data_IF_107579938090
#
_entry.id   IF_107579938090
#
_cell.length_a   1.000
_cell.length_b   1.000
_cell.length_c   1.000
_cell.angle_alpha   90.00
_cell.angle_beta   90.00
_cell.angle_gamma   90.00
#
_symmetry.space_group_name_H-M   'P 1'
#
loop_
_entity.id
_entity.type
_entity.pdbx_description
1 polymer ?
#
# COMPACT_ATOMS: atom_id res chain seq x y z
N UNK A 1 7.86 -27.58 12.45
CA UNK A 1 8.94 -27.24 12.72
C UNK A 1 9.32 -25.38 11.90
N UNK A 2 8.61 -25.32 10.88
CA UNK A 2 8.84 -24.18 10.02
C UNK A 2 7.54 -23.33 10.97
N UNK A 3 6.57 -23.87 10.90
CA UNK A 3 5.34 -23.02 11.58
C UNK A 3 5.59 -22.74 13.49
N UNK A 4 6.46 -23.42 14.07
CA UNK A 4 6.79 -23.02 15.47
C UNK A 4 7.94 -22.03 15.17
N UNK A 5 8.75 -22.19 14.54
CA UNK A 5 9.86 -21.20 14.28
C UNK A 5 9.38 -19.85 14.09
N UNK A 6 8.51 -20.03 13.27
CA UNK A 6 7.41 -18.60 12.36
C UNK A 6 6.52 -18.13 13.54
N UNK A 7 6.14 -18.78 14.69
CA UNK A 7 5.25 -18.07 15.74
C UNK A 7 6.74 -17.47 16.68
N UNK A 8 7.61 -18.42 16.75
CA UNK A 8 8.70 -17.68 18.11
C UNK A 8 9.24 -16.72 17.20
N UNK A 9 9.61 -16.28 16.34
CA UNK A 9 10.18 -15.14 15.95
C UNK A 9 8.98 -14.03 15.76
N UNK A 10 7.73 -13.52 15.83
CA UNK A 10 6.85 -13.19 15.74
C UNK A 10 6.84 -12.78 17.16
N UNK A 11 7.13 -13.88 18.08
CA UNK A 11 6.18 -13.68 19.88
C UNK A 11 7.84 -13.09 20.12
N UNK A 12 9.32 -13.35 19.65
CA UNK A 12 9.79 -12.26 19.92
C UNK A 12 10.31 -11.02 19.29
N UNK A 13 9.45 -10.97 17.89
CA UNK A 13 9.47 -9.78 17.44
C UNK A 13 8.13 -8.37 18.30
N UNK A 14 7.28 -9.08 18.11
CA UNK A 14 6.36 -8.68 18.98
C UNK A 14 6.88 -7.86 20.78
N UNK A 15 7.83 -8.82 21.26
CA UNK A 15 8.43 -8.17 22.57
C UNK A 15 9.20 -6.91 22.43
N UNK A 16 9.81 -7.28 21.01
CA UNK A 16 11.07 -6.16 20.54
C UNK A 16 10.32 -4.40 20.30
N UNK A 17 9.04 -4.90 19.56
CA UNK A 17 8.29 -3.76 19.36
C UNK A 17 7.78 -2.76 20.37
N UNK A 18 7.50 -3.76 21.43
CA UNK A 18 7.10 -3.60 23.01
C UNK A 18 7.48 -2.52 23.56
N UNK A 19 8.58 -2.12 23.18
CA UNK A 19 9.79 -0.73 23.54
C UNK A 19 9.57 0.55 23.24
N UNK A 20 9.23 0.24 21.91
CA UNK A 20 8.75 1.32 21.35
C UNK A 20 7.00 1.55 20.69
N UNK A 21 6.46 1.11 21.53
CA UNK A 21 4.94 0.85 20.51
C UNK A 21 4.16 0.36 22.03
N UNK A 22 2.89 0.90 22.18
CA UNK A 22 1.75 0.29 22.89
C UNK A 22 1.08 0.08 22.43
N UNK A 23 0.79 -1.03 21.65
CA UNK A 23 -0.03 -1.75 20.94
C UNK A 23 -1.64 -2.34 21.66
N UNK A 24 -2.29 -1.82 21.29
CA UNK A 24 -3.84 -2.17 21.66
C UNK A 24 -4.94 -3.51 20.40
N UNK A 25 -4.76 -4.16 20.61
CA UNK A 25 -5.73 -4.81 19.52
C UNK A 25 -7.05 -5.00 20.31
N UNK A 26 -7.80 -4.29 19.37
CA UNK A 26 -9.83 -4.26 19.37
C UNK A 26 -10.50 -5.37 18.55
N UNK A 27 -10.94 -6.19 18.74
CA UNK A 27 -11.89 -7.67 18.16
C UNK A 27 -10.39 -8.70 17.80
N UNK A 28 -11.37 -9.33 16.86
CA UNK A 28 -9.84 -10.42 16.54
C UNK A 28 -10.46 -11.57 17.38
N UNK A 29 -10.91 -11.86 18.64
CA UNK A 29 -11.17 -13.08 19.49
C UNK A 29 -11.40 -14.49 18.64
N UNK A 30 -11.96 -13.87 17.68
CA UNK A 30 -12.88 -15.71 16.56
C UNK A 30 -11.71 -15.68 15.66
N UNK A 31 -10.59 -14.76 15.79
CA UNK A 31 -9.30 -14.97 14.28
C UNK A 31 -8.62 -16.52 14.55
N UNK A 32 -8.57 -16.84 15.79
CA UNK A 32 -7.74 -18.23 16.06
C UNK A 32 -8.72 -19.60 15.84
N UNK A 33 -10.20 -19.08 15.32
CA UNK A 33 -11.30 -20.14 15.66
C UNK A 33 -11.33 -20.15 14.08
N UNK A 34 -11.17 -19.57 12.84
CA UNK A 34 -10.96 -19.50 11.68
C UNK A 34 -10.22 -20.77 11.26
N UNK A 35 -10.65 -21.27 10.00
CA UNK A 35 -10.94 -22.51 9.06
C UNK A 35 -10.64 -22.57 7.81
N UNK A 36 -9.57 -22.58 7.19
CA UNK A 36 -9.21 -22.29 5.59
C UNK A 36 -8.60 -21.27 5.72
N UNK A 37 -8.30 -20.93 4.09
CA UNK A 37 -7.37 -19.98 3.50
C UNK A 37 -8.42 -18.76 3.75
N UNK A 38 -7.22 -17.50 4.66
CA UNK A 38 -7.58 -15.96 5.09
C UNK A 38 -7.06 -14.95 4.14
N UNK A 39 -7.82 -14.64 3.83
CA UNK A 39 -6.73 -13.34 3.64
C UNK A 39 -6.87 -12.32 4.41
N UNK A 40 -5.77 -11.12 5.25
CA UNK A 40 -6.02 -9.99 6.14
C UNK A 40 -6.00 -9.55 5.40
N UNK A 41 -6.91 -8.24 5.15
CA UNK A 41 -7.09 -6.68 4.44
C UNK A 41 -6.39 -5.48 5.31
N UNK A 42 -5.18 -5.40 5.64
CA UNK A 42 -4.70 -4.38 6.37
C UNK A 42 -4.57 -2.62 6.10
N UNK A 43 -5.51 -1.39 6.35
CA UNK A 43 -4.83 -0.25 5.79
C UNK A 43 -3.14 -0.11 6.12
N UNK A 44 -2.49 0.92 5.20
CA UNK A 44 -0.94 1.01 5.28
C UNK A 44 -0.44 2.39 5.59
N UNK A 45 -0.17 2.73 6.78
CA UNK A 45 0.07 3.78 7.46
C UNK A 45 1.52 3.98 7.25
N UNK A 46 2.32 2.85 7.46
CA UNK A 46 3.93 2.80 7.52
C UNK A 46 4.91 1.73 7.37
N UNK A 47 5.68 1.41 7.27
CA UNK A 47 6.36 0.28 7.17
C UNK A 47 6.74 -0.54 8.66
N UNK A 48 6.02 0.18 9.32
CA UNK A 48 6.41 -0.69 10.43
C UNK A 48 4.66 -1.56 11.39
N UNK A 49 4.10 -0.71 9.72
CA UNK A 49 2.91 -1.71 10.49
C UNK A 49 2.67 -3.57 10.05
N UNK A 50 3.57 -4.15 8.86
CA UNK A 50 3.05 -5.35 8.74
C UNK A 50 4.18 -6.17 9.95
N UNK A 51 4.93 -6.04 10.60
CA UNK A 51 5.20 -6.79 11.52
C UNK A 51 4.88 -6.36 12.87
N UNK A 52 4.28 -5.12 13.04
CA UNK A 52 2.76 -5.13 14.42
C UNK A 52 1.74 -5.67 14.08
N UNK A 53 1.42 -6.31 12.59
CA UNK A 53 0.00 -6.96 12.66
C UNK A 53 0.35 -8.10 12.88
N UNK A 54 1.15 -8.88 12.54
CA UNK A 54 1.49 -10.11 12.23
C UNK A 54 1.89 -10.62 13.37
N UNK A 55 2.83 -9.67 14.31
CA UNK A 55 3.08 -10.15 15.98
C UNK A 55 1.78 -10.30 16.70
N UNK A 56 0.98 -9.33 16.25
CA UNK A 56 -0.34 -9.28 17.70
C UNK A 56 -1.23 -9.57 16.84
N UNK A 57 -1.90 -9.95 15.58
CA UNK A 57 -2.80 -11.08 15.65
C UNK A 57 -2.53 -12.71 15.65
N UNK A 58 -3.47 -13.35 16.01
CA UNK A 58 -3.37 -14.50 16.69
C UNK A 58 -4.39 -15.35 15.64
N UNK A 59 -3.88 -15.93 14.60
CA UNK A 59 -4.28 -17.02 13.82
C UNK A 59 -4.00 -17.89 13.64
N UNK A 60 -4.61 -19.05 13.81
CA UNK A 60 -4.33 -19.95 13.75
C UNK A 60 -3.41 -21.02 12.90
N UNK A 61 -3.22 -19.92 12.06
CA UNK A 61 -2.03 -20.41 10.93
C UNK A 61 -1.15 -19.25 10.88
N UNK A 62 0.06 -19.49 9.75
CA UNK A 62 0.67 -18.63 9.08
C UNK A 62 0.22 -17.71 8.36
N UNK A 63 0.30 -16.05 8.38
CA UNK A 63 0.03 -15.41 7.01
C UNK A 63 1.58 -15.21 6.47
N UNK A 64 0.90 -15.14 4.94
CA UNK A 64 2.41 -15.05 3.71
C UNK A 64 2.32 -13.32 3.60
N UNK A 65 2.91 -12.84 3.99
CA UNK A 65 3.03 -11.28 3.59
C UNK A 65 3.64 -11.14 2.21
N UNK A 66 2.20 -10.60 0.94
CA UNK A 66 3.17 -9.27 -0.12
C UNK A 66 3.96 -8.56 0.64
N UNK A 67 5.31 -8.67 -0.27
CA UNK A 67 6.32 -7.83 -0.50
C UNK A 67 6.49 -7.41 -1.28
N UNK A 68 6.80 -5.97 -1.69
CA UNK A 68 7.50 -5.63 -3.19
C UNK A 68 9.20 -5.66 -2.84
N UNK A 69 9.08 -6.37 -4.69
CA UNK A 69 10.19 -6.77 -4.78
C UNK A 69 11.25 -5.99 -4.51
N UNK A 70 11.87 -4.61 -4.47
CA UNK A 70 12.74 -3.34 -3.79
C UNK A 70 12.85 -3.79 -2.49
N UNK A 71 11.72 -4.60 -1.19
CA UNK A 71 11.89 -4.51 -0.16
C UNK A 71 12.47 -6.38 0.27
N UNK A 72 11.86 -6.98 -0.87
CA UNK A 72 12.09 -8.29 -0.37
C UNK A 72 13.50 -8.55 -1.30
N UNK A 73 14.28 -8.37 -1.79
CA UNK A 73 15.40 -8.52 -2.28
C UNK A 73 16.75 -7.36 -1.54
N UNK A 74 16.49 -7.03 -0.49
CA UNK A 74 17.39 -6.09 0.25
C UNK A 74 18.60 -7.40 0.94
N UNK A 75 19.67 -7.18 0.79
CA UNK A 75 20.77 -8.50 1.59
C UNK A 75 20.21 -8.80 3.06
N UNK A 76 20.18 -7.88 3.94
CA UNK A 76 19.93 -7.85 5.19
C UNK A 76 18.64 -8.36 5.29
N UNK A 77 17.49 -8.21 4.73
CA UNK A 77 16.02 -8.63 4.93
C UNK A 77 15.88 -10.34 4.33
N UNK A 78 16.65 -10.28 3.39
CA UNK A 78 16.59 -11.70 2.63
C UNK A 78 15.86 -13.17 3.81
N UNK A 79 17.27 -12.87 4.88
CA UNK A 79 16.65 -14.38 5.61
C UNK A 79 15.63 -14.09 6.44
N UNK A 80 14.58 -12.94 6.41
CA UNK A 80 13.76 -12.28 7.53
C UNK A 80 12.37 -12.80 6.40
N UNK A 81 12.25 -12.51 5.00
CA UNK A 81 11.77 -12.92 4.16
C UNK A 81 11.36 -13.79 3.73
N UNK A 82 12.67 -15.13 4.09
CA UNK A 82 12.92 -16.62 3.77
C UNK A 82 11.89 -17.14 4.99
N UNK A 83 12.24 -16.82 6.21
CA UNK A 83 11.55 -17.22 7.52
C UNK A 83 10.13 -16.49 7.85
N UNK A 84 9.32 -15.79 7.48
CA UNK A 84 8.06 -15.16 7.61
C UNK A 84 7.19 -15.67 6.17
N UNK A 85 8.35 -16.32 4.98
CA UNK A 85 7.48 -16.94 4.01
C UNK A 85 6.92 -15.93 2.97
N UNK A 86 7.27 -15.07 3.07
CA UNK A 86 6.92 -14.13 2.19
C UNK A 86 6.76 -14.25 1.12
N UNK A 87 6.28 -13.08 -0.05
CA UNK A 87 5.66 -13.62 -1.44
C UNK A 87 5.82 -12.40 -1.82
N UNK A 88 6.90 -12.45 -3.08
CA UNK A 88 7.33 -11.14 -3.56
C UNK A 88 6.63 -10.81 -4.16
N UNK A 89 6.09 -9.60 -4.61
CA UNK A 89 5.50 -8.90 -5.80
C UNK A 89 6.43 -8.04 -6.60
N UNK A 90 6.05 -7.85 -7.87
CA UNK A 90 7.16 -7.83 -8.71
C UNK A 90 7.17 -5.69 -8.80
N UNK A 91 8.21 -5.37 -9.05
CA UNK A 91 7.96 -3.95 -9.39
C UNK A 91 7.75 -3.81 -10.40
N UNK A 92 6.67 -2.32 -10.38
CA UNK A 92 6.00 -2.35 -11.34
C UNK A 92 6.55 -0.28 -12.09
N UNK A 93 7.75 0.02 -11.36
CA UNK A 93 8.29 1.27 -11.97
C UNK A 93 8.95 0.85 -12.99
N UNK A 94 9.45 -0.47 -13.62
CA UNK A 94 10.22 -0.65 -15.06
C UNK A 94 8.41 -0.71 -15.85
N UNK A 95 8.14 0.34 -16.49
CA UNK A 95 7.12 0.21 -18.00
C UNK A 95 7.34 -0.84 -18.93
N UNK A 96 7.07 -1.74 -18.54
CA UNK A 96 6.90 -2.79 -19.55
C UNK A 96 5.89 -3.89 -19.76
N UNK A 97 5.50 -4.47 -20.99
CA UNK A 97 4.66 -5.27 -20.81
C UNK A 97 4.86 -6.83 -19.96
N UNK A 98 6.33 -6.83 -19.83
CA UNK A 98 6.88 -7.82 -18.90
C UNK A 98 6.78 -7.50 -17.73
N UNK A 99 6.17 -6.53 -17.22
CA UNK A 99 6.02 -5.55 -15.76
C UNK A 99 4.31 -6.57 -15.42
N UNK A 100 3.38 -5.67 -16.56
CA UNK A 100 2.23 -6.14 -16.73
C UNK A 100 1.70 -8.13 -16.65
N UNK A 101 2.58 -8.66 -17.30
CA UNK A 101 2.68 -9.73 -17.39
C UNK A 101 2.63 -10.65 -16.19
N UNK A 102 3.87 -10.22 -15.30
CA UNK A 102 4.28 -10.77 -14.10
C UNK A 102 3.52 -10.57 -12.64
N UNK A 103 2.83 -9.50 -13.17
CA UNK A 103 1.41 -8.98 -11.81
C UNK A 103 0.42 -9.44 -11.78
N UNK A 104 -0.13 -10.03 -13.04
CA UNK A 104 -0.88 -11.13 -13.33
C UNK A 104 -0.68 -12.60 -13.35
N UNK A 105 0.78 -12.79 -13.39
CA UNK A 105 1.15 -13.92 -13.19
C UNK A 105 1.10 -14.36 -11.55
N UNK A 106 1.21 -12.72 -11.31
CA UNK A 106 1.68 -13.10 -9.64
C UNK A 106 0.25 -13.58 -8.87
N UNK A 107 -1.00 -12.40 -9.32
CA UNK A 107 -2.59 -12.60 -8.85
C UNK A 107 -2.27 -14.10 -8.87
N UNK A 108 -2.26 -14.86 -10.06
CA UNK A 108 -2.79 -15.89 -10.63
C UNK A 108 -1.78 -17.00 -9.61
N UNK A 109 -0.46 -16.92 -8.92
CA UNK A 109 0.09 -17.66 -7.95
C UNK A 109 -0.40 -17.96 -6.82
N UNK A 110 -0.73 -16.40 -6.62
CA UNK A 110 -1.64 -16.09 -5.01
C UNK A 110 -3.12 -16.96 -5.21
N UNK A 111 -3.99 -16.93 -5.84
CA UNK A 111 -4.94 -17.50 -6.19
C UNK A 111 -4.86 -19.09 -5.73
N UNK A 112 -3.76 -19.60 -6.51
CA UNK A 112 -3.46 -20.92 -6.67
C UNK A 112 -2.84 -21.57 -5.19
N UNK A 113 -2.30 -20.49 -4.59
CA UNK A 113 -1.48 -20.96 -3.17
C UNK A 113 -2.83 -20.45 -2.13
N UNK A 114 -3.89 -19.96 -2.11
CA UNK A 114 -4.83 -20.00 -1.75
C UNK A 114 -5.60 -21.12 -1.50
N UNK A 115 -5.52 -21.93 -2.98
CA UNK A 115 -6.17 -22.85 -3.23
C UNK A 115 -5.91 -24.41 -2.52
N UNK A 116 -4.29 -23.95 -2.32
CA UNK A 116 -3.19 -25.02 -1.60
C UNK A 116 -3.72 -24.82 0.13
N UNK A 117 -4.24 -24.07 0.33
CA UNK A 117 -4.37 -23.78 1.85
C UNK A 117 -3.66 -22.27 2.58
N UNK A 118 -3.00 -21.85 1.69
CA UNK A 118 -2.11 -20.75 2.56
C UNK A 118 -2.82 -19.49 2.27
N UNK A 119 -2.44 -18.95 3.63
CA UNK A 119 -3.35 -17.47 3.96
C UNK A 119 -2.19 -16.35 3.40
N UNK A 120 -2.90 -15.38 3.38
CA UNK A 120 -2.04 -14.36 2.86
C UNK A 120 -2.50 -13.13 3.60
N UNK A 121 -1.26 -11.94 4.34
CA UNK A 121 -1.58 -10.68 4.15
C UNK A 121 -1.22 -9.80 3.29
N UNK A 122 -2.41 -9.16 2.84
CA UNK A 122 -2.34 -8.29 1.61
C UNK A 122 -2.80 -6.75 2.19
N UNK A 123 -1.67 -5.50 1.48
CA UNK A 123 -2.10 -4.22 2.09
C UNK A 123 -2.75 -3.61 0.61
N UNK A 124 -4.23 -3.67 0.39
CA UNK A 124 -5.03 -3.44 -0.94
C UNK A 124 -4.69 -2.19 -1.59
N UNK A 125 -3.97 -0.97 -1.16
CA UNK A 125 -3.94 -0.13 -1.57
C UNK A 125 -2.01 -0.47 -2.83
N UNK A 126 -1.63 -1.05 -2.09
CA UNK A 126 0.05 -1.79 -2.58
C UNK A 126 0.83 -1.12 -2.37
N UNK A 127 0.53 0.41 -1.48
CA UNK A 127 1.58 1.39 -0.93
C UNK A 127 1.57 2.18 0.15
N UNK A 128 2.41 2.71 0.31
CA UNK A 128 2.12 3.35 1.95
C UNK A 128 1.27 4.53 1.58
N UNK A 129 0.41 4.92 2.88
CA UNK A 129 -0.74 5.67 2.53
C UNK A 129 0.24 6.96 3.09
N UNK A 130 -0.73 8.08 1.94
CA UNK A 130 0.20 9.72 2.01
C UNK A 130 -0.61 10.62 1.92
N UNK A 131 -1.63 10.47 2.86
CA UNK A 131 -2.68 11.34 3.17
C UNK A 131 -3.18 10.97 4.48
N UNK A 132 -4.08 11.67 5.00
CA UNK A 132 -4.94 11.37 6.48
C UNK A 132 -5.69 10.52 6.53
N UNK A 133 -6.15 9.97 5.24
CA UNK A 133 -7.05 8.76 5.11
C UNK A 133 -6.23 7.56 4.04
N UNK A 134 -6.76 6.24 4.02
CA UNK A 134 -6.09 5.17 3.34
C UNK A 134 -7.16 5.42 1.78
N UNK A 135 -5.99 5.42 0.71
CA UNK A 135 -6.72 5.52 -0.45
C UNK A 135 -6.08 4.12 -1.18
N UNK A 136 -6.98 3.10 -1.53
CA UNK A 136 -6.91 2.19 -2.23
C UNK A 136 -6.90 2.16 -3.77
N UNK A 137 -8.37 3.31 -4.24
CA UNK A 137 -8.00 3.72 -5.84
C UNK A 137 -8.55 2.51 -6.32
N UNK A 138 -8.19 2.70 -7.71
CA UNK A 138 -8.23 2.14 -8.82
C UNK A 138 -7.33 0.57 -8.64
N UNK A 139 -6.71 0.01 -7.35
CA UNK A 139 -6.26 -1.06 -7.10
C UNK A 139 -6.43 -2.42 -7.81
N UNK A 140 -6.89 -3.11 -8.49
CA UNK A 140 -7.17 -4.16 -8.77
C UNK A 140 -6.82 -6.13 -8.05
N UNK A 141 -5.54 -6.14 -7.56
CA UNK A 141 -5.26 -6.62 -6.89
C UNK A 141 -6.15 -8.31 -6.00
N UNK A 142 -6.67 -7.48 -4.72
CA UNK A 142 -7.68 -7.56 -4.03
C UNK A 142 -9.13 -8.43 -4.45
N UNK A 143 -9.64 -7.57 -5.39
CA UNK A 143 -10.94 -7.53 -6.30
C UNK A 143 -10.82 -9.06 -6.86
N UNK A 144 -9.57 -9.03 -8.41
CA UNK A 144 -9.16 -10.54 -8.44
C UNK A 144 -9.01 -10.96 -7.97
N UNK A 145 -8.31 -11.57 -6.97
CA UNK A 145 -8.27 -12.48 -5.91
C UNK A 145 -9.39 -13.15 -5.45
N UNK A 146 -10.64 -12.16 -5.33
CA UNK A 146 -11.47 -12.18 -4.46
C UNK A 146 -12.77 -12.84 -5.57
N UNK A 147 -12.51 -12.43 -6.46
CA UNK A 147 -13.81 -12.35 -7.58
C UNK A 147 -13.34 -14.42 -7.97
N UNK A 148 -11.92 -14.70 -8.19
CA UNK A 148 -11.66 -15.86 -8.13
C UNK A 148 -12.14 -17.25 -6.83
N UNK A 149 -11.76 -15.94 -6.05
CA UNK A 149 -11.94 -17.22 -4.58
C UNK A 149 -12.93 -16.38 -3.45
N UNK A 150 -14.42 -16.38 -3.83
CA UNK A 150 -15.31 -16.20 -2.79
C UNK A 150 -15.23 -16.78 -1.84
N UNK A 151 -14.71 -17.60 -1.73
CA UNK A 151 -15.13 -18.43 -0.44
C UNK A 151 -13.51 -18.61 0.78
N UNK A 152 -13.13 -17.50 0.28
CA UNK A 152 -11.63 -17.19 1.24
C UNK A 152 -12.11 -16.77 2.45
N UNK A 153 -11.63 -16.54 3.72
CA UNK A 153 -12.51 -15.87 5.14
C UNK A 153 -11.44 -14.41 4.69
N UNK A 154 -12.24 -13.34 5.28
CA UNK A 154 -11.81 -12.09 5.06
C UNK A 154 -11.84 -11.53 6.16
N UNK A 155 -10.54 -11.13 6.54
CA UNK A 155 -10.10 -10.22 8.07
C UNK A 155 -9.83 -8.98 7.64
N UNK A 156 -10.28 -8.08 7.92
CA UNK A 156 -10.61 -6.25 7.90
C UNK A 156 -9.57 -6.08 9.16
N UNK A 157 -8.01 -5.78 8.72
CA UNK A 157 -7.67 -4.51 9.82
C UNK A 157 -6.74 -2.76 9.52
N UNK A 158 -7.53 -2.59 10.61
CA UNK A 158 -7.32 -0.96 11.18
C UNK A 158 -6.24 -0.68 12.09
N UNK A 159 -5.24 -0.36 11.29
CA UNK A 159 -3.92 0.16 12.55
C UNK A 159 -3.62 1.97 12.12
N UNK A 160 -4.04 2.28 13.42
CA UNK A 160 -4.18 3.53 13.72
C UNK A 160 -2.71 3.55 14.61
N UNK A 161 -2.09 5.42 14.92
CA UNK A 161 -1.62 5.78 15.60
C UNK A 161 -0.27 5.25 15.15
N UNK A 162 0.23 4.70 14.02
CA UNK A 162 1.30 5.20 13.01
C UNK A 162 1.79 6.24 12.03
N UNK A 163 0.79 6.89 11.60
CA UNK A 163 0.80 7.98 10.90
C UNK A 163 1.28 9.11 11.30
N UNK A 164 2.53 9.88 11.12
CA UNK A 164 3.30 10.65 11.78
C UNK A 164 4.50 9.96 12.53
N UNK A 165 4.77 8.47 12.14
CA UNK A 165 6.31 8.23 12.78
C UNK A 165 7.02 7.77 11.53
N UNK A 166 8.17 7.92 11.43
CA UNK A 166 9.48 8.09 10.86
C UNK A 166 9.18 7.02 9.87
N UNK A 167 8.60 6.28 10.13
CA UNK A 167 8.00 4.72 9.10
C UNK A 167 6.62 5.23 8.27
N UNK A 168 6.41 6.45 8.26
CA UNK A 168 5.22 6.55 8.00
C UNK A 168 5.41 8.25 6.26
N UNK A 169 4.81 8.26 5.41
CA UNK A 169 5.13 9.19 4.54
C UNK A 169 4.17 10.41 5.16
N UNK A 170 4.52 10.74 6.79
CA UNK A 170 3.83 11.73 7.11
C UNK A 170 4.46 13.16 7.10
N UNK A 171 6.31 12.79 7.03
CA UNK A 171 6.94 13.71 7.62
C UNK A 171 7.70 14.84 6.31
N UNK A 172 7.08 13.95 4.94
CA UNK A 172 7.94 14.32 3.79
C UNK A 172 7.21 14.33 2.36
N UNK A 173 6.05 13.89 2.69
CA UNK A 173 4.63 13.05 1.50
C UNK A 173 5.54 11.87 0.64
N UNK A 174 6.64 11.32 0.86
CA UNK A 174 7.29 10.35 0.34
C UNK A 174 7.59 9.51 0.75
N UNK A 175 7.82 8.07 0.82
CA UNK A 175 7.71 7.19 1.07
C UNK A 175 9.66 7.28 2.18
N UNK A 176 9.64 6.84 3.12
CA UNK A 176 10.58 6.79 3.76
C UNK A 176 12.46 5.62 3.38
N UNK A 177 13.02 6.02 3.03
CA UNK A 177 13.99 4.65 2.77
C UNK A 177 14.62 3.82 4.52
N UNK A 178 14.02 3.13 4.09
CA UNK A 178 13.86 2.00 4.88
C UNK A 178 15.17 1.70 5.72
N UNK A 179 16.17 1.47 5.07
CA UNK A 179 17.29 0.76 6.10
C UNK A 179 18.14 2.09 7.05
N UNK A 180 18.09 3.34 6.21
CA UNK A 180 18.87 4.19 7.41
C UNK A 180 17.18 4.80 8.61
N UNK A 181 16.20 4.45 8.07
CA UNK A 181 15.04 4.87 9.03
C UNK A 181 15.31 3.62 10.35
N UNK A 182 15.47 2.53 10.16
CA UNK A 182 15.51 2.00 10.48
C UNK A 182 17.06 1.83 11.59
N UNK A 183 17.90 2.75 11.14
CA UNK A 183 19.55 2.35 11.70
C UNK A 183 19.21 3.55 12.76
N UNK A 184 18.35 4.42 12.41
CA UNK A 184 18.08 5.94 12.98
C UNK A 184 17.46 5.32 14.41
N UNK A 185 16.56 4.62 14.22
CA UNK A 185 15.73 4.59 15.03
C UNK A 185 16.28 3.69 16.12
N UNK A 186 17.30 2.47 15.96
CA UNK A 186 18.02 1.50 16.57
C UNK A 186 19.05 2.52 17.24
N UNK A 187 19.38 3.88 16.85
CA UNK A 187 19.90 4.78 17.57
C UNK A 187 19.78 5.46 18.84
N UNK A 188 18.77 5.50 18.29
CA UNK A 188 17.50 6.57 19.06
C UNK A 188 17.27 5.61 19.82
N UNK A 189 16.52 4.23 20.11
CA UNK A 189 16.77 3.32 21.23
C UNK A 189 17.53 3.13 22.26
N UNK A 190 18.87 2.80 22.10
CA UNK A 190 19.94 3.06 22.40
C UNK A 190 20.82 4.15 23.01
N UNK A 191 20.39 5.55 22.47
CA UNK A 191 20.90 6.65 23.10
C UNK A 191 19.82 6.94 24.37
N UNK A 192 18.86 6.49 23.72
CA UNK A 192 17.90 6.48 25.30
C UNK A 192 17.73 5.40 26.31
N UNK A 193 18.46 4.68 26.58
CA UNK A 193 19.16 3.45 27.24
C UNK A 193 17.58 1.88 27.34
N UNK A 194 17.31 2.54 26.33
CA UNK A 194 15.96 1.75 25.64
C UNK A 194 14.74 1.66 26.65
N UNK A 195 15.18 2.09 27.63
CA UNK A 195 13.99 2.19 28.39
C UNK A 195 13.26 3.51 28.74
N UNK A 196 13.57 4.57 28.36
CA UNK A 196 13.32 6.06 28.29
C UNK A 196 12.53 6.59 26.97
N UNK A 197 12.89 5.32 25.85
CA UNK A 197 11.93 5.97 24.88
C UNK A 197 10.33 6.04 25.23
N UNK A 198 9.96 7.22 24.71
CA UNK A 198 8.77 7.50 24.68
C UNK A 198 7.86 6.10 23.91
N UNK A 199 6.70 5.69 24.42
CA UNK A 199 6.45 4.50 23.39
C UNK A 199 5.19 5.45 22.79
N UNK A 200 5.21 5.02 21.44
CA UNK A 200 3.70 4.90 20.27
C UNK A 200 2.90 4.55 21.01
N UNK A 201 1.60 4.75 20.85
CA UNK A 201 0.38 4.25 21.14
C UNK A 201 -0.32 4.14 19.31
N UNK A 202 -0.22 2.33 19.69
CA UNK A 202 -1.00 2.19 18.47
C UNK A 202 -2.10 1.35 18.35
N UNK A 203 -3.09 1.20 17.52
CA UNK A 203 -4.23 0.33 18.15
C UNK A 203 -4.58 0.17 16.79
N UNK A 204 -4.83 -1.63 17.04
CA UNK A 204 -4.55 -2.37 15.81
C UNK A 204 -6.53 -2.58 16.24
N UNK A 205 -7.17 -2.66 15.51
CA UNK A 205 -8.50 -3.18 15.01
C UNK A 205 -9.05 -4.25 14.21
N UNK A 206 -9.31 -5.48 14.64
CA UNK A 206 -9.17 -6.75 13.28
C UNK A 206 -10.62 -7.20 14.03
N UNK A 207 -11.59 -7.69 11.61
CA UNK A 207 -12.84 -8.03 12.41
C UNK A 207 -12.85 -8.94 11.28
N UNK A 208 -13.57 -9.65 11.70
CA UNK A 208 -13.79 -11.14 10.63
C UNK A 208 -14.89 -10.57 9.43
N UNK A 209 -14.83 -10.50 8.48
CA UNK A 209 -15.99 -10.22 7.39
C UNK A 209 -16.81 -10.98 7.03
N UNK A 210 -18.38 -11.07 7.20
CA UNK A 210 -18.88 -12.09 7.22
C UNK A 210 -18.97 -12.64 5.85
N UNK A 211 -19.60 -13.51 5.22
CA UNK A 211 -19.66 -14.01 3.98
C UNK A 211 -20.36 -13.11 3.35
N UNK A 212 -20.49 -12.69 2.09
CA UNK A 212 -21.09 -11.35 1.16
C UNK A 212 -21.30 -10.15 1.81
N UNK A 213 -20.70 -9.68 2.81
CA UNK A 213 -21.23 -8.08 3.08
C UNK A 213 -19.95 -7.26 2.19
N UNK A 214 -18.71 -7.76 1.86
CA UNK A 214 -17.88 -7.69 0.52
C UNK A 214 -18.54 -7.25 -0.66
N UNK A 215 -18.89 -6.01 -1.34
CA UNK A 215 -19.56 -5.60 -2.52
C UNK A 215 -18.39 -6.43 -3.39
N UNK A 216 -18.33 -7.30 -4.69
CA UNK A 216 -17.62 -8.10 -5.36
C UNK A 216 -17.86 -7.70 -6.87
N UNK A 217 -19.35 -7.22 -7.01
CA UNK A 217 -20.03 -6.61 -8.69
C UNK A 217 -19.02 -5.86 -9.39
N UNK A 218 -18.11 -4.63 -8.90
CA UNK A 218 -17.10 -4.37 -9.16
C UNK A 218 -15.90 -3.98 -8.41
N UNK A 219 -14.58 -3.46 -9.00
CA UNK A 219 -13.65 -3.42 -8.66
C UNK A 219 -13.63 -1.48 -7.66
N UNK A 220 -14.15 -1.03 -8.37
CA UNK A 220 -14.59 0.32 -7.44
C UNK A 220 -15.35 0.02 -6.41
N UNK A 221 -16.25 -0.78 -6.40
CA UNK A 221 -17.03 -0.97 -5.13
C UNK A 221 -16.57 -1.66 -4.26
N UNK A 222 -15.30 -2.80 -4.61
CA UNK A 222 -14.89 -3.39 -3.36
C UNK A 222 -13.68 -2.18 -3.10
N UNK A 223 -12.73 -1.81 -3.73
CA UNK A 223 -12.43 -0.36 -3.04
C UNK A 223 -12.83 0.48 -2.16
N UNK A 224 -14.09 1.26 -2.68
CA UNK A 224 -15.22 2.31 -1.97
C UNK A 224 -15.55 1.71 -0.49
N UNK A 225 -15.76 0.32 -0.50
CA UNK A 225 -16.36 -0.43 1.01
C UNK A 225 -14.62 -0.75 1.22
N UNK A 226 -14.05 -0.87 0.82
CA UNK A 226 -12.18 -1.28 2.19
C UNK A 226 -11.97 0.41 2.57
N UNK A 227 -12.15 1.78 1.78
CA UNK A 227 -11.71 2.55 2.18
C UNK A 227 -12.26 3.36 3.04
N UNK A 228 -14.07 3.22 3.32
CA UNK A 228 -15.15 3.47 3.87
C UNK A 228 -14.75 3.24 5.14
N UNK A 229 -14.58 1.91 5.88
CA UNK A 229 -14.34 0.66 6.64
C UNK A 229 -12.99 1.52 7.28
N UNK A 230 -11.59 1.65 6.66
CA UNK A 230 -10.90 2.08 7.37
C UNK A 230 -11.06 3.64 7.84
N UNK A 231 -11.67 4.43 6.87
CA UNK A 231 -11.75 5.51 7.32
C UNK A 231 -13.05 6.25 8.16
N UNK A 232 -14.09 4.81 8.55
CA UNK A 232 -15.33 4.86 9.74
C UNK A 232 -14.80 6.01 10.75
N UNK A 233 -13.62 5.52 11.72
CA UNK A 233 -13.36 6.82 12.91
C UNK A 233 -13.10 7.77 12.11
N UNK A 234 -13.41 8.29 10.63
CA UNK A 234 -12.15 9.73 10.01
C UNK A 234 -11.11 9.84 10.25
N UNK A 235 -10.37 10.81 9.26
CA UNK A 235 -8.94 10.93 8.45
C UNK A 235 -7.90 10.71 9.98
N UNK A 236 -7.10 10.52 9.63
CA UNK A 236 -6.07 10.42 10.98
C UNK A 236 -5.07 11.61 10.92
N UNK A 237 -5.06 12.75 11.63
CA UNK A 237 -4.24 13.46 12.28
C UNK A 237 -2.37 12.89 12.07
N UNK A 238 -1.31 13.47 11.41
CA UNK A 238 -0.17 12.95 11.83
C UNK A 238 0.30 12.78 13.15
N UNK A 239 0.54 11.51 13.83
CA UNK A 239 0.88 12.11 15.30
C UNK A 239 2.52 11.96 15.29
N UNK A 240 3.76 12.59 15.81
CA UNK A 240 4.78 13.16 15.93
C UNK A 240 5.11 12.71 17.55
N UNK A 241 5.80 11.84 17.75
CA UNK A 241 6.51 11.41 18.65
C UNK A 241 8.09 11.77 18.78
N UNK A 242 8.35 12.79 19.19
CA UNK A 242 10.16 12.72 19.31
C UNK A 242 10.84 11.85 19.96
N UNK A 243 12.05 11.59 19.91
CA UNK A 243 12.91 10.53 21.03
C UNK A 243 13.14 10.77 22.16
N UNK A 244 12.97 11.66 22.80
CA UNK A 244 13.10 12.40 23.93
C UNK A 244 11.88 12.51 25.01
N UNK A 245 12.35 11.68 26.26
CA UNK A 245 11.26 11.67 27.13
C UNK A 245 10.93 13.28 27.88
N UNK A 246 11.42 14.02 27.50
CA UNK A 246 10.99 15.87 28.14
C UNK A 246 9.68 15.82 26.92
N UNK A 247 9.84 15.82 25.93
CA UNK A 247 8.76 16.14 24.79
C UNK A 247 7.48 15.16 24.74
N UNK A 248 6.47 15.56 25.12
CA UNK A 248 5.36 14.81 24.46
C UNK A 248 4.89 14.71 23.61
N UNK A 249 3.85 13.73 22.50
CA UNK A 249 3.52 13.13 21.24
C UNK A 249 2.83 14.52 20.84
N UNK A 250 3.43 15.22 19.53
CA UNK A 250 2.87 16.29 19.05
C UNK A 250 1.78 16.17 18.14
N UNK A 251 0.48 16.61 17.36
CA UNK A 251 0.09 16.68 16.27
C UNK A 251 0.67 17.46 15.33
N UNK A 252 0.77 17.24 14.06
CA UNK A 252 0.82 17.70 12.75
C UNK A 252 0.33 17.99 11.83
N UNK A 253 0.66 19.01 11.01
CA UNK A 253 -0.17 18.38 9.70
C UNK A 253 0.41 17.98 8.33
N UNK A 254 -0.29 17.29 7.63
CA UNK A 254 0.33 16.50 6.65
C UNK A 254 1.12 17.42 5.73
N UNK A 255 2.39 16.86 5.36
CA UNK A 255 3.25 17.80 4.33
C UNK A 255 3.00 17.07 2.99
N UNK A 256 2.17 17.92 2.26
CA UNK A 256 2.17 16.85 0.54
C UNK A 256 3.40 16.55 0.32
N UNK A 257 3.68 15.99 -0.37
CA UNK A 257 4.73 15.76 -1.31
C UNK A 257 5.03 16.98 -2.67
N UNK A 258 6.38 17.60 -2.38
CA UNK A 258 6.78 18.74 -2.91
C UNK A 258 6.11 18.86 -4.49
N UNK A 259 5.25 19.58 -5.40
CA UNK A 259 4.95 19.31 -6.60
C UNK A 259 6.36 18.86 -7.15
N UNK A 260 5.77 18.10 -8.67
CA UNK A 260 7.49 18.29 -9.37
C UNK A 260 7.01 19.33 -10.51
N UNK A 261 8.51 19.73 -10.59
CA UNK A 261 8.65 21.05 -11.40
C UNK A 261 7.14 21.34 -12.79
N UNK A 262 6.38 22.31 -12.43
CA UNK A 262 5.52 22.71 -13.02
C UNK A 262 5.89 22.55 -14.49
N UNK A 263 4.90 21.60 -15.01
CA UNK A 263 4.82 21.65 -16.49
C UNK A 263 3.61 23.00 -16.94
N UNK A 264 4.49 23.31 -17.79
CA UNK A 264 3.30 24.87 -18.53
C UNK A 264 2.37 23.88 -19.19
N UNK A 265 1.20 24.08 -18.71
CA UNK A 265 -0.21 23.70 -19.71
C UNK A 265 -0.02 24.25 -20.74
N UNK A 266 0.02 25.79 -21.04
CA UNK A 266 -0.35 26.08 -22.55
C UNK A 266 0.70 26.27 -23.73
N UNK A 267 1.85 25.24 -22.68
CA UNK A 267 2.62 25.23 -23.66
C UNK A 267 2.33 23.97 -24.61
N UNK A 268 1.84 23.45 -24.53
CA UNK A 268 1.16 21.84 -24.95
C UNK A 268 -0.13 21.85 -26.22
N UNK A 269 0.59 21.42 -27.42
CA UNK A 269 -0.40 21.40 -28.49
C UNK A 269 -2.15 20.75 -27.82
N UNK A 270 -3.30 21.45 -28.26
CA UNK A 270 -4.47 21.34 -28.17
C UNK A 270 -5.14 20.22 -28.68
N UNK A 271 -4.47 19.72 -30.11
CA UNK A 271 -4.27 18.56 -30.54
C UNK A 271 -3.70 17.60 -30.11
N UNK A 272 -2.75 17.60 -29.58
CA UNK A 272 -2.06 15.97 -28.70
C UNK A 272 -2.98 16.02 -27.24
N UNK A 273 -3.52 17.10 -27.03
CA UNK A 273 -4.13 17.02 -25.88
C UNK A 273 -5.82 15.96 -25.99
N UNK A 274 -6.01 16.45 -26.74
CA UNK A 274 -7.76 15.42 -27.24
C UNK A 274 -7.01 14.43 -27.67
N UNK A 275 -6.28 13.90 -28.39
CA UNK A 275 -6.15 12.61 -28.94
C UNK A 275 -5.45 11.61 -27.55
N UNK A 276 -4.77 12.79 -26.44
CA UNK A 276 -4.49 11.39 -25.43
C UNK A 276 -5.69 11.71 -23.98
N UNK A 277 -6.45 12.62 -24.55
CA UNK A 277 -8.24 12.28 -24.03
C UNK A 277 -9.11 11.13 -24.20
N UNK A 278 -8.44 10.87 -25.68
CA UNK A 278 -9.71 10.03 -26.51
C UNK A 278 -8.87 8.97 -26.27
N UNK A 279 -7.85 8.49 -26.50
CA UNK A 279 -6.90 7.61 -25.71
C UNK A 279 -7.42 7.13 -24.54
N UNK A 280 -7.56 7.71 -23.31
CA UNK A 280 -7.40 7.43 -21.94
C UNK A 280 -9.17 7.33 -22.15
N UNK A 281 -10.06 7.80 -22.20
CA UNK A 281 -11.67 7.68 -22.63
C UNK A 281 -11.89 6.05 -23.05
N UNK A 282 -11.08 5.56 -24.44
CA UNK A 282 -11.25 4.31 -24.62
C UNK A 282 -10.75 3.03 -23.88
N UNK A 283 -9.65 3.87 -23.59
CA UNK A 283 -8.98 2.37 -22.24
C UNK A 283 -10.20 2.63 -20.87
N UNK A 284 -10.72 3.45 -20.41
CA UNK A 284 -11.81 3.21 -19.93
C UNK A 284 -12.97 3.12 -19.51
N UNK A 285 -13.42 2.94 -20.93
CA UNK A 285 -14.58 2.45 -21.86
C UNK A 285 -15.46 3.62 -21.57
N UNK A 286 -15.46 4.78 -20.92
CA UNK A 286 -16.35 5.59 -20.61
C UNK A 286 -15.79 7.03 -21.16
N UNK A 287 -16.73 7.88 -21.50
CA UNK A 287 -16.18 9.84 -21.64
C UNK A 287 -15.50 9.93 -20.03
N UNK A 288 -14.69 10.74 -19.62
CA UNK A 288 -14.38 11.47 -18.76
C UNK A 288 -15.37 12.99 -19.04
N UNK A 289 -15.59 12.92 -17.26
CA UNK A 289 -16.30 14.47 -17.07
C UNK A 289 -15.64 15.75 -17.30
N UNK A 290 -15.99 16.97 -17.41
CA UNK A 290 -15.12 18.09 -17.61
C UNK A 290 -14.17 18.10 -16.32
N UNK A 291 -14.69 18.15 -15.31
CA UNK A 291 -14.15 18.28 -14.37
C UNK A 291 -12.90 17.53 -13.96
N UNK A 292 -12.86 16.28 -14.38
CA UNK A 292 -11.64 15.04 -14.59
C UNK A 292 -10.85 15.54 -16.17
N UNK A 293 -10.98 16.67 -16.79
CA UNK A 293 -10.15 16.47 -17.99
C UNK A 293 -9.22 17.97 -17.28
N UNK A 294 -8.76 17.98 -16.00
CA UNK A 294 -8.04 18.85 -15.43
C UNK A 294 -6.46 18.34 -15.71
N UNK A 295 -5.48 19.44 -15.95
CA UNK A 295 -4.12 19.23 -15.74
C UNK A 295 -2.99 18.26 -14.78
N UNK A 296 -3.72 18.15 -13.28
CA UNK A 296 -3.64 17.70 -12.13
C UNK A 296 -4.31 16.70 -11.92
N UNK A 297 -5.46 16.20 -12.75
CA UNK A 297 -6.24 14.97 -12.37
C UNK A 297 -5.40 13.70 -12.20
N UNK A 298 -4.80 13.12 -11.17
CA UNK A 298 -4.54 12.29 -10.69
C UNK A 298 -5.40 10.85 -11.68
N UNK A 299 -4.74 10.33 -12.34
CA UNK A 299 -4.64 9.11 -13.67
C UNK A 299 -5.61 8.06 -12.60
N UNK A 300 -5.40 7.50 -11.41
CA UNK A 300 -5.50 6.60 -10.28
C UNK A 300 -7.72 7.61 -9.66
N UNK A 301 -7.90 9.03 -9.77
CA UNK A 301 -8.60 9.36 -9.57
C UNK A 301 -10.31 9.34 -10.47
N UNK A 302 -9.97 8.76 -11.85
CA UNK A 302 -10.22 8.27 -12.78
C UNK A 302 -10.36 6.71 -13.15
N UNK A 303 -9.93 6.39 -11.99
CA UNK A 303 -10.10 4.72 -12.37
C UNK A 303 -8.96 3.58 -12.92
N UNK A 304 -8.07 4.65 -13.27
CA UNK A 304 -7.17 3.59 -13.52
C UNK A 304 -5.96 3.26 -12.72
N UNK A 305 -5.98 2.11 -12.48
CA UNK A 305 -4.96 1.00 -11.66
C UNK A 305 -3.38 1.40 -12.21
N UNK A 306 -2.35 0.71 -11.72
CA UNK A 306 -0.67 0.91 -11.99
C UNK A 306 -0.98 -0.06 -13.45
N UNK A 307 -1.58 -0.75 -13.62
CA UNK A 307 -0.98 -1.65 -14.77
C UNK A 307 -1.73 -1.00 -15.76
N UNK A 308 -3.06 0.04 -15.59
CA UNK A 308 -3.83 0.75 -16.73
C UNK A 308 -2.74 1.92 -17.51
N UNK A 309 -2.57 2.50 -16.23
CA UNK A 309 -1.53 3.78 -16.27
C UNK A 309 -0.44 3.68 -17.31
N UNK A 310 0.56 2.15 -16.66
CA UNK A 310 1.36 1.80 -17.41
C UNK A 310 1.20 1.63 -18.86
N UNK A 311 -0.36 0.99 -19.02
CA UNK A 311 -0.61 0.44 -20.50
C UNK A 311 -1.48 2.27 -21.44
N UNK A 312 -1.68 2.67 -21.02
CA UNK A 312 -2.06 4.30 -21.56
C UNK A 312 -0.51 5.08 -21.78
N UNK A 313 0.49 4.65 -20.77
CA UNK A 313 1.97 5.60 -21.05
C UNK A 313 2.32 4.57 -22.28
N UNK A 314 2.48 3.54 -22.66
CA UNK A 314 3.13 2.91 -23.69
C UNK A 314 2.38 2.78 -24.73
N UNK A 315 0.89 3.22 -24.65
CA UNK A 315 0.33 3.19 -25.98
C UNK A 315 0.55 4.72 -26.57
N UNK A 316 0.88 5.53 -25.24
CA UNK A 316 1.35 7.21 -25.89
C UNK A 316 2.51 6.93 -26.26
N UNK A 317 3.80 6.59 -25.45
CA UNK A 317 4.98 6.46 -26.19
C UNK A 317 5.05 5.91 -27.93
N UNK A 318 4.30 4.64 -27.99
CA UNK A 318 3.71 4.22 -28.94
C UNK A 318 3.79 5.00 -30.17
N UNK A 319 2.40 5.72 -29.68
CA UNK A 319 1.84 6.50 -31.29
C UNK A 319 2.38 8.29 -31.26
N UNK A 320 3.01 8.26 -30.32
CA UNK A 320 3.74 9.65 -30.28
C UNK A 320 5.24 9.71 -30.47
N UNK A 321 5.62 8.74 -30.21
CA UNK A 321 7.39 8.43 -30.37
C UNK A 321 8.09 9.02 -29.20
N UNK A 322 7.53 9.36 -28.18
CA UNK A 322 8.65 9.85 -26.82
C UNK A 322 8.43 8.79 -26.38
N UNK A 323 9.81 8.78 -25.03
CA UNK A 323 9.41 7.83 -24.16
C UNK A 323 9.98 8.38 -22.81
N UNK A 324 9.50 8.12 -21.47
CA UNK A 324 9.59 8.67 -20.05
C UNK A 324 10.15 7.43 -20.02
N UNK A 325 11.13 7.33 -18.56
CA UNK A 325 11.77 6.39 -17.61
C UNK A 325 10.98 6.44 -16.40
N UNK A 326 9.94 7.79 -15.92
CA UNK A 326 9.27 7.94 -14.72
C UNK A 326 8.14 7.54 -14.78
N UNK A 327 7.23 6.96 -13.70
CA UNK A 327 5.60 6.64 -13.73
C UNK A 327 5.17 7.75 -13.69
N UNK A 328 4.12 8.02 -14.79
CA UNK A 328 3.23 9.24 -15.07
C UNK A 328 2.07 8.84 -14.40
N UNK A 329 1.57 10.17 -13.81
CA UNK A 329 0.68 9.61 -12.30
C UNK A 329 -0.20 10.94 -12.68
N UNK A 330 0.05 11.28 -13.67
CA UNK A 330 -1.57 12.77 -13.44
C UNK A 330 -2.25 12.41 -15.10
N UNK A 331 -3.00 13.28 -15.73
CA UNK A 331 -3.54 13.42 -17.10
C UNK A 331 -2.50 14.40 -17.85
N UNK A 332 -2.29 15.40 -17.36
CA UNK A 332 -0.98 16.88 -17.69
C UNK A 332 0.33 15.82 -17.56
N UNK A 333 0.50 15.29 -16.78
CA UNK A 333 2.08 14.38 -17.36
C UNK A 333 1.35 13.43 -18.41
N UNK A 334 0.44 12.84 -19.09
CA UNK A 334 0.56 11.97 -19.94
C UNK A 334 0.22 12.96 -21.20
N UNK A 335 -0.18 14.10 -21.24
CA UNK A 335 -0.06 15.03 -22.42
C UNK A 335 1.05 15.71 -22.15
N UNK A 336 1.76 15.87 -21.39
CA UNK A 336 3.55 15.87 -21.84
C UNK A 336 4.08 15.40 -22.33
N UNK A 337 4.09 14.42 -21.84
CA UNK A 337 4.71 12.97 -22.32
C UNK A 337 4.26 13.28 -24.27
N UNK A 338 3.30 12.84 -24.59
CA UNK A 338 2.73 13.05 -25.91
C UNK A 338 3.32 14.41 -26.41
N UNK A 339 3.21 15.26 -25.99
CA UNK A 339 4.24 16.18 -26.50
C UNK A 339 5.32 16.58 -26.61
N UNK A 340 6.34 15.14 -25.86
CA UNK A 340 7.69 15.20 -25.99
C UNK A 340 8.09 16.33 -24.32
N UNK A 341 7.29 16.85 -23.78
CA UNK A 341 7.50 17.92 -22.76
C UNK A 341 7.94 17.16 -21.34
N UNK A 342 7.45 16.16 -21.27
CA UNK A 342 8.13 15.10 -19.81
C UNK A 342 9.16 14.54 -20.05
N UNK A 343 10.15 15.39 -20.06
CA UNK A 343 12.20 14.59 -19.74
C UNK A 343 12.87 14.54 -18.63
#
# INVERSE_FOLDING_TARGET
>A
VKLLLNRLFWSISGLLLRLRYRVIVEGGEDLAALHGPTIVLPNHPGYVDPPLVLSHLRLGRSLRPLVFSGIYRLLPLRPLMAMVDAFEVPDLSAQSRDAQAKTLGMIERVVERIEAGDSFLIYPSGRLQRGNSEVVGSARAVHEILTRRPDVNIVLVRTRGIWGSSFSCAATGAPPSLVPTILRNAGWLLAALIFFLPRRRVTIRAEVLSRGTLPKATREQTNAFLEGWYDEDGPQQPLFVRPSFFFGPTEGHFAAAASRPAIDRDSIDPKTIRLVNDLVQVHLGRELDPDELAFDTALESIGMDSLDRMDATLKVEQQFGFHNASVVNTLGELWALADGKLG
#
